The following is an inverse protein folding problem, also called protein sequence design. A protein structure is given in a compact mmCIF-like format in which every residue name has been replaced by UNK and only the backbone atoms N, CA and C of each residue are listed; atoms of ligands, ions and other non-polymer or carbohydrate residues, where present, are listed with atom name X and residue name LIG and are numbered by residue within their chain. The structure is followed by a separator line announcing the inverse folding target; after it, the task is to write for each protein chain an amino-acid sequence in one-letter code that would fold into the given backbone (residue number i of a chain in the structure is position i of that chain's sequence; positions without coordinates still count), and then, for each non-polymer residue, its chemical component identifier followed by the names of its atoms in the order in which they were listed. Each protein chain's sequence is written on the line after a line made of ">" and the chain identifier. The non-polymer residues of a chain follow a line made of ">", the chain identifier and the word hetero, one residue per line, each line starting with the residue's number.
data_IF_300107171552
#
_entry.id   IF_300107171552
#
_cell.length_a   1.000
_cell.length_b   1.000
_cell.length_c   1.000
_cell.angle_alpha   90.00
_cell.angle_beta   90.00
_cell.angle_gamma   90.00
#
_symmetry.space_group_name_H-M   'P 1'
#
loop_
_entity.id
_entity.type
_entity.pdbx_description
1 polymer ?
#
# COMPACT_ATOMS: atom_id res chain seq x y z
N UNK A 1 -7.93 12.78 -24.26
CA UNK A 1 -7.44 12.29 -23.80
C UNK A 1 -7.25 11.97 -23.18
N UNK A 2 -7.38 12.22 -23.50
CA UNK A 2 -6.34 11.44 -22.71
C UNK A 2 -7.17 11.03 -22.02
N UNK A 3 -6.90 11.19 -21.90
CA UNK A 3 -6.82 10.97 -21.36
C UNK A 3 -6.66 10.33 -20.62
N UNK A 4 -6.50 9.80 -20.58
CA UNK A 4 -6.00 9.21 -20.13
C UNK A 4 -6.03 9.19 -19.36
N UNK A 5 -5.83 9.01 -19.60
CA UNK A 5 -5.40 9.37 -18.62
C UNK A 5 -5.38 8.27 -18.31
N UNK A 6 -5.49 8.79 -17.77
CA UNK A 6 -4.83 8.18 -17.25
C UNK A 6 -5.08 7.39 -16.89
N UNK A 7 -5.57 8.10 -16.78
CA UNK A 7 -5.38 7.91 -16.26
C UNK A 7 -5.30 7.36 -14.75
N UNK A 8 -5.82 7.55 -13.92
CA UNK A 8 -5.39 7.30 -12.76
C UNK A 8 -3.91 6.26 -13.07
N UNK A 9 -3.06 6.04 -12.16
CA UNK A 9 -2.32 5.65 -11.83
C UNK A 9 -2.44 3.43 -12.04
N UNK A 10 -2.16 3.12 -12.89
CA UNK A 10 -2.21 1.98 -12.43
C UNK A 10 -1.94 1.05 -11.33
N UNK A 11 -0.44 1.73 -11.37
CA UNK A 11 0.28 1.07 -10.42
C UNK A 11 0.40 1.87 -8.55
N UNK A 12 -1.06 2.24 -8.86
CA UNK A 12 -0.88 2.75 -7.08
C UNK A 12 -1.92 1.35 -6.44
N UNK A 13 -1.26 0.62 -5.19
CA UNK A 13 -2.14 0.07 -4.94
C UNK A 13 -3.72 0.22 -4.06
N UNK A 14 -4.43 -0.59 -4.26
CA UNK A 14 -5.47 -0.05 -3.17
C UNK A 14 -5.32 -1.03 -2.22
N UNK A 15 -5.61 -0.10 -0.95
CA UNK A 15 -5.34 -0.65 0.73
C UNK A 15 -6.55 -0.33 1.40
N UNK A 16 -6.67 -1.73 2.26
CA UNK A 16 -7.93 -1.64 2.82
C UNK A 16 -8.00 -0.58 3.81
N UNK A 17 -9.65 -0.21 3.79
CA UNK A 17 -9.73 0.67 4.53
C UNK A 17 -8.42 1.47 6.14
N UNK A 18 -8.24 2.83 5.96
CA UNK A 18 -7.61 2.95 7.39
C UNK A 18 -6.15 2.96 6.95
N UNK A 19 -5.64 2.02 5.84
CA UNK A 19 -4.27 1.86 5.36
C UNK A 19 -3.46 2.94 4.43
N UNK A 20 -1.94 2.99 4.79
CA UNK A 20 -1.22 4.13 4.13
C UNK A 20 0.07 3.82 3.88
N UNK A 21 -0.10 4.29 2.62
CA UNK A 21 1.63 4.13 2.55
C UNK A 21 2.32 5.00 2.72
N UNK A 22 3.34 5.06 3.08
CA UNK A 22 4.11 6.75 3.78
C UNK A 22 5.38 6.66 2.52
N UNK A 23 5.36 7.95 2.02
CA UNK A 23 6.05 8.30 0.93
C UNK A 23 7.04 9.18 1.72
N UNK A 24 7.63 8.93 2.91
CA UNK A 24 8.12 10.15 3.57
C UNK A 24 9.26 10.07 3.02
N UNK A 25 10.21 8.87 2.86
CA UNK A 25 11.86 8.62 2.64
C UNK A 25 11.77 8.22 0.63
N UNK A 26 12.05 8.95 -0.06
CA UNK A 26 12.43 8.95 -0.95
C UNK A 26 12.64 7.39 -1.70
N UNK A 27 13.64 6.67 -1.12
CA UNK A 27 13.87 4.87 -1.18
C UNK A 27 13.27 4.14 -0.52
N UNK A 28 12.09 4.65 0.50
CA UNK A 28 11.78 3.17 0.89
C UNK A 28 9.75 3.62 1.03
N UNK A 29 9.23 2.60 0.94
CA UNK A 29 7.90 3.27 1.07
C UNK A 29 7.49 2.12 2.46
N UNK A 30 6.60 2.88 3.24
CA UNK A 30 5.94 2.15 4.27
C UNK A 30 4.99 1.84 4.48
N UNK A 31 4.56 0.85 4.65
CA UNK A 31 3.23 0.39 4.51
C UNK A 31 2.37 0.38 5.96
N UNK A 32 1.53 1.49 6.57
CA UNK A 32 1.03 1.49 7.97
C UNK A 32 -0.09 1.07 7.84
N UNK A 33 -0.56 0.40 9.12
CA UNK A 33 -1.84 0.03 9.10
C UNK A 33 -2.89 0.94 9.88
N UNK A 34 -3.98 1.06 10.11
CA UNK A 34 -4.92 2.43 10.52
C UNK A 34 -4.27 2.99 12.46
N UNK A 35 -3.78 2.05 12.50
CA UNK A 35 -2.98 2.46 14.66
C UNK A 35 -1.95 2.91 14.28
N UNK A 36 -1.00 3.22 12.75
CA UNK A 36 0.17 3.63 12.50
C UNK A 36 1.12 2.95 12.57
N UNK A 37 0.83 1.01 13.15
CA UNK A 37 1.79 0.62 12.86
C UNK A 37 2.70 0.45 11.88
N UNK A 38 3.92 0.24 11.62
CA UNK A 38 3.98 -0.58 10.60
C UNK A 38 4.56 -1.47 10.17
N UNK A 39 3.17 -2.34 8.39
CA UNK A 39 2.94 -3.54 8.32
C UNK A 39 3.95 -4.20 7.91
N UNK A 40 4.87 -3.52 6.66
CA UNK A 40 6.43 -3.68 5.96
C UNK A 40 6.65 -2.36 4.98
N UNK A 41 7.65 -3.02 4.27
CA UNK A 41 8.61 -1.84 3.97
C UNK A 41 8.91 -2.43 2.53
N UNK A 42 8.96 -1.25 2.01
CA UNK A 42 9.32 -1.53 0.19
C UNK A 42 10.27 -0.93 -0.24
N UNK A 43 10.97 -1.40 -1.55
CA UNK A 43 11.72 -0.43 -1.86
C UNK A 43 11.12 0.33 -3.26
N UNK A 44 11.42 1.15 -2.93
CA UNK A 44 10.39 2.43 -4.20
C UNK A 44 10.58 2.55 -5.41
N UNK A 45 11.97 1.97 -5.42
CA UNK A 45 12.28 1.47 -7.10
C UNK A 45 11.16 0.30 -7.38
N UNK A 46 11.68 -1.19 -6.53
CA UNK A 46 11.15 -2.47 -6.94
C UNK A 46 10.18 -2.49 -6.94
N UNK A 47 9.20 -1.87 -5.44
CA UNK A 47 8.09 -2.37 -5.00
C UNK A 47 6.85 -2.23 -6.21
N UNK A 48 6.53 -3.45 -6.28
CA UNK A 48 4.83 -3.54 -7.36
C UNK A 48 3.62 -3.47 -6.21
N UNK A 49 2.93 -2.28 -7.20
CA UNK A 49 1.76 -2.57 -6.26
C UNK A 49 1.09 -3.54 -5.98
N UNK A 50 1.00 -4.41 -6.62
CA UNK A 50 0.31 -5.96 -6.52
C UNK A 50 0.98 -6.78 -4.54
N UNK A 51 2.28 -6.53 -5.28
CA UNK A 51 3.17 -7.05 -3.90
C UNK A 51 2.26 -5.88 -2.60
N UNK A 52 2.44 -4.79 -2.54
CA UNK A 52 1.69 -4.31 -1.44
C UNK A 52 0.25 -4.38 -0.96
N UNK A 53 -0.74 -4.80 -2.04
CA UNK A 53 -1.76 -4.68 -1.78
C UNK A 53 -1.85 -6.09 -0.86
N UNK A 54 -1.47 -6.94 -1.69
CA UNK A 54 -1.02 -7.99 -1.02
C UNK A 54 -0.93 -8.32 0.76
N UNK A 55 0.29 -8.07 0.55
CA UNK A 55 0.65 -7.52 2.32
C UNK A 55 -0.21 -6.73 3.11
N UNK A 56 -0.85 -5.65 2.65
CA UNK A 56 -1.90 -5.27 3.17
C UNK A 56 -3.15 -5.31 3.20
N UNK A 57 -3.57 -6.76 2.40
CA UNK A 57 -4.68 -7.70 2.36
C UNK A 57 -4.73 -8.81 3.45
N UNK A 58 -3.24 -9.24 3.43
CA UNK A 58 -2.75 -10.11 4.23
C UNK A 58 -2.71 -9.96 5.98
N UNK A 59 -2.68 -8.28 6.30
CA UNK A 59 -2.62 -8.25 7.02
C UNK A 59 -3.72 -7.65 7.66
N UNK A 60 -4.78 -7.22 7.62
CA UNK A 60 -6.36 -6.98 7.61
C UNK A 60 -7.26 -7.91 7.77
N UNK A 61 -6.77 -9.12 6.79
CA UNK A 61 -7.48 -10.11 6.65
C UNK A 61 -7.08 -11.06 8.62
N UNK A 62 -5.99 -10.67 8.42
CA UNK A 62 -5.34 -11.35 10.56
C UNK A 62 -5.63 -10.48 11.24
N UNK A 63 -6.05 -9.32 10.74
CA UNK A 63 -6.54 -8.27 12.29
C UNK A 63 -7.85 -8.54 12.34
N UNK A 64 -8.80 -8.72 11.06
CA UNK A 64 -10.20 -9.33 11.15
C UNK A 64 -10.33 -10.17 11.96
N UNK A 65 -9.51 -11.16 11.78
CA UNK A 65 -10.14 -13.17 12.37
C UNK A 65 -9.33 -12.88 14.19
N UNK A 66 -8.60 -11.68 14.29
CA UNK A 66 -8.46 -11.56 15.56
C UNK A 66 -9.11 -10.97 16.51
N UNK A 67 -10.49 -10.12 15.58
CA UNK A 67 -11.29 -9.36 16.44
C UNK A 67 -12.37 -10.02 16.93
#
# INVERSE_FOLDING_TARGET
>A
MRLLGGTGSPEEPRLPPGYVLDHSDPDVLVLLCPQGTVVARFSARGAAAKDIEKEARMHYRERNRSA
#
